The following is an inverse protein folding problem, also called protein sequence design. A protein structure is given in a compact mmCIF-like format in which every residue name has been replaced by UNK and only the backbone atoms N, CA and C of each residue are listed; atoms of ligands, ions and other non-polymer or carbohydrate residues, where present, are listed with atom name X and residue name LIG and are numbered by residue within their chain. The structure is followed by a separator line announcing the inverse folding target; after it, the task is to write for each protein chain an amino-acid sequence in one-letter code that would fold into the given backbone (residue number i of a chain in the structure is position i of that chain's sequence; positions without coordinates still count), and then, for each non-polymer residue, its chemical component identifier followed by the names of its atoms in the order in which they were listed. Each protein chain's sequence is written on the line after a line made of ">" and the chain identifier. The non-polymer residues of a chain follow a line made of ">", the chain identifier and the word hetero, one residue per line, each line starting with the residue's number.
data_IF_390838129024
#
_entry.id   IF_390838129024
#
_cell.length_a   1.000
_cell.length_b   1.000
_cell.length_c   1.000
_cell.angle_alpha   90.00
_cell.angle_beta   90.00
_cell.angle_gamma   90.00
#
_symmetry.space_group_name_H-M   'P 1'
#
loop_
_entity.id
_entity.type
_entity.pdbx_description
1 polymer ?
#
# COMPACT_ATOMS: atom_id res chain seq x y z
N UNK A 1 -17.05 -0.20 -71.10
CA UNK A 1 -16.31 0.70 -70.81
C UNK A 1 -15.61 1.31 -71.76
N UNK A 2 -14.99 1.90 -72.43
CA UNK A 2 -14.08 2.22 -73.94
C UNK A 2 -12.54 2.35 -73.04
N UNK A 3 -11.66 1.70 -73.22
CA UNK A 3 -10.61 1.86 -72.66
C UNK A 3 -9.70 2.93 -73.22
N UNK A 4 -9.74 2.99 -74.40
CA UNK A 4 -9.43 4.48 -75.21
C UNK A 4 -9.45 6.04 -74.54
N UNK A 5 -10.62 6.21 -73.43
CA UNK A 5 -10.57 7.80 -73.27
C UNK A 5 -9.81 7.70 -71.55
N UNK A 6 -8.67 6.65 -71.08
CA UNK A 6 -7.83 6.86 -70.15
C UNK A 6 -6.35 6.90 -70.43
N UNK A 7 -5.91 8.11 -69.81
CA UNK A 7 -4.69 8.48 -70.02
C UNK A 7 -3.40 7.38 -69.48
N UNK A 8 -2.58 7.10 -70.42
CA UNK A 8 -1.53 5.86 -70.62
C UNK A 8 -0.96 5.55 -69.47
N UNK A 9 -0.54 6.96 -68.08
CA UNK A 9 -0.05 6.74 -66.95
C UNK A 9 -1.56 5.76 -65.74
N UNK A 10 -2.53 5.57 -66.31
CA UNK A 10 -3.25 4.90 -65.71
C UNK A 10 -3.23 3.00 -66.29
N UNK A 11 -2.60 2.66 -67.06
CA UNK A 11 -3.05 1.64 -67.39
C UNK A 11 -1.58 0.43 -67.52
N UNK A 12 -1.57 -0.42 -67.05
CA UNK A 12 -0.44 -1.04 -66.95
C UNK A 12 -0.75 -2.43 -67.12
N UNK A 13 -0.41 -3.27 -68.49
CA UNK A 13 -0.35 -4.56 -69.22
C UNK A 13 -1.47 -4.92 -68.73
N UNK A 14 -2.40 -4.00 -70.00
CA UNK A 14 -3.87 -4.08 -70.19
C UNK A 14 -5.05 -4.03 -69.23
N UNK A 15 -4.19 -3.82 -68.02
CA UNK A 15 -4.74 -3.52 -66.37
C UNK A 15 -5.13 -2.07 -66.03
N UNK A 16 -6.54 -1.67 -66.19
CA UNK A 16 -6.47 -0.34 -65.17
C UNK A 16 -5.97 -0.27 -64.13
N UNK A 17 -5.27 0.65 -63.69
CA UNK A 17 -4.57 0.48 -62.33
C UNK A 17 -5.02 1.98 -62.01
N UNK A 18 -5.97 1.97 -61.09
CA UNK A 18 -6.56 3.37 -60.39
C UNK A 18 -5.85 3.12 -58.52
N UNK A 19 -4.73 3.89 -58.61
CA UNK A 19 -4.38 4.47 -57.25
C UNK A 19 -5.05 5.17 -56.25
N UNK A 20 -5.95 4.46 -56.04
CA UNK A 20 -6.70 5.58 -54.38
C UNK A 20 -5.90 5.26 -53.46
N UNK A 21 -5.62 6.94 -52.73
CA UNK A 21 -4.68 6.26 -51.20
C UNK A 21 -5.90 7.26 -50.37
N UNK A 22 -6.45 6.41 -49.72
CA UNK A 22 -7.42 6.80 -48.68
C UNK A 22 -6.89 6.75 -47.50
N UNK A 23 -7.09 8.71 -46.95
CA UNK A 23 -7.00 8.89 -46.08
C UNK A 23 -8.32 9.20 -45.08
N UNK A 24 -8.08 7.96 -43.45
CA UNK A 24 -8.47 7.87 -43.05
C UNK A 24 -8.49 9.01 -42.34
N UNK A 25 -9.99 9.58 -41.82
CA UNK A 25 -9.47 10.87 -40.91
C UNK A 25 -10.16 10.78 -39.99
N UNK A 26 -9.22 11.69 -39.19
CA UNK A 26 -9.52 11.10 -37.53
C UNK A 26 -10.74 10.10 -36.89
N UNK A 27 -11.91 10.91 -37.39
CA UNK A 27 -13.15 10.76 -37.01
C UNK A 27 -13.38 9.17 -37.12
N UNK A 28 -13.16 8.31 -38.30
CA UNK A 28 -13.36 7.57 -38.73
C UNK A 28 -12.70 6.59 -37.84
N UNK A 29 -11.16 6.69 -37.91
CA UNK A 29 -10.44 5.85 -36.96
C UNK A 29 -11.00 5.75 -35.64
N UNK A 30 -11.57 6.21 -34.66
CA UNK A 30 -12.08 7.17 -33.58
C UNK A 30 -13.53 6.14 -33.66
N UNK A 31 -14.45 6.13 -34.55
CA UNK A 31 -15.89 5.50 -34.51
C UNK A 31 -15.63 3.78 -34.69
N UNK A 32 -14.50 3.46 -35.99
CA UNK A 32 -14.03 2.12 -35.78
C UNK A 32 -13.55 1.34 -34.55
N UNK A 33 -12.48 1.66 -33.77
CA UNK A 33 -11.88 1.72 -32.80
C UNK A 33 -12.41 1.69 -31.54
N UNK A 34 -13.12 2.62 -31.17
CA UNK A 34 -13.55 3.33 -30.03
C UNK A 34 -14.34 1.89 -28.95
N UNK A 35 -15.11 1.14 -29.32
CA UNK A 35 -15.46 -0.23 -28.62
C UNK A 35 -14.04 -0.89 -28.18
N UNK A 36 -12.94 -1.42 -29.28
CA UNK A 36 -11.66 -1.88 -28.53
C UNK A 36 -11.18 -0.93 -27.62
N UNK A 37 -10.72 0.24 -27.81
CA UNK A 37 -10.26 1.23 -26.93
C UNK A 37 -10.90 1.21 -25.15
N UNK A 38 -12.46 0.97 -25.56
CA UNK A 38 -13.27 1.54 -24.28
C UNK A 38 -12.97 -0.04 -23.62
N UNK A 39 -12.90 -1.15 -24.18
CA UNK A 39 -12.44 -2.45 -23.44
C UNK A 39 -11.06 -2.82 -22.95
N UNK A 40 -10.18 -2.29 -23.87
CA UNK A 40 -8.77 -2.19 -23.33
C UNK A 40 -8.52 -1.48 -21.85
N UNK A 41 -9.19 -0.35 -21.94
CA UNK A 41 -9.06 0.67 -20.58
C UNK A 41 -9.84 0.04 -19.89
N UNK A 42 -11.37 -0.33 -20.12
CA UNK A 42 -11.95 -0.92 -19.19
C UNK A 42 -11.35 -2.23 -18.52
N UNK A 43 -10.70 -3.23 -19.02
CA UNK A 43 -10.12 -4.47 -18.54
C UNK A 43 -8.69 -3.70 -17.56
N UNK A 44 -7.83 -2.89 -17.85
CA UNK A 44 -7.05 -2.27 -17.19
C UNK A 44 -7.94 -1.87 -15.89
N UNK A 45 -8.93 -0.86 -15.99
CA UNK A 45 -9.51 -0.51 -14.63
C UNK A 45 -10.03 -1.08 -13.77
N UNK A 46 -10.67 -2.36 -14.45
CA UNK A 46 -11.47 -3.32 -13.75
C UNK A 46 -10.03 -4.11 -12.49
N UNK A 47 -8.97 -4.29 -12.93
CA UNK A 47 -7.81 -4.91 -12.80
C UNK A 47 -7.44 -4.30 -11.25
N UNK A 48 -7.66 -2.85 -12.02
CA UNK A 48 -7.01 -2.27 -10.71
C UNK A 48 -8.06 -1.36 -9.08
N UNK A 49 -9.29 -1.54 -9.87
CA UNK A 49 -10.30 -1.21 -8.51
C UNK A 49 -10.44 -2.46 -8.02
N UNK A 50 -10.64 -3.69 -8.53
CA UNK A 50 -10.23 -5.08 -8.13
C UNK A 50 -9.39 -5.56 -7.16
N UNK A 51 -7.62 -4.91 -7.16
CA UNK A 51 -6.96 -4.82 -6.08
C UNK A 51 -7.55 -4.10 -4.80
N UNK A 52 -8.13 -3.21 -4.92
CA UNK A 52 -9.09 -2.15 -4.16
C UNK A 52 -9.85 -2.54 -3.34
N UNK A 53 -10.74 -3.79 -4.02
CA UNK A 53 -12.31 -3.91 -3.94
C UNK A 53 -11.93 -5.50 -2.92
N UNK A 54 -10.96 -6.13 -3.04
CA UNK A 54 -10.25 -7.23 -2.28
C UNK A 54 -9.63 -6.55 -1.05
N UNK A 55 -8.67 -5.24 -0.70
CA UNK A 55 -8.50 -4.61 -0.08
C UNK A 55 -9.75 -3.67 0.97
N UNK A 56 -10.57 -3.52 0.68
CA UNK A 56 -11.98 -3.11 1.06
C UNK A 56 -12.70 -4.26 1.54
N UNK A 57 -13.13 -5.52 0.63
CA UNK A 57 -13.47 -6.56 1.38
C UNK A 57 -12.82 -7.25 2.69
N UNK A 58 -11.86 -7.04 3.27
CA UNK A 58 -10.94 -7.80 3.90
C UNK A 58 -11.21 -6.86 5.26
N UNK A 59 -12.32 -7.23 6.06
CA UNK A 59 -12.42 -6.37 6.89
C UNK A 59 -12.00 -5.90 8.32
N UNK A 60 -10.80 -6.80 8.24
CA UNK A 60 -9.74 -7.00 9.12
C UNK A 60 -8.88 -6.10 9.13
N UNK A 61 -8.37 -5.83 8.02
CA UNK A 61 -6.98 -5.66 7.53
C UNK A 61 -7.65 -3.87 6.66
N UNK A 62 -8.68 -3.79 6.51
CA UNK A 62 -9.59 -2.72 5.95
C UNK A 62 -9.70 -1.62 7.41
N UNK A 63 -10.44 -2.25 8.25
CA UNK A 63 -10.14 -1.39 9.82
C UNK A 63 -9.14 -1.14 10.50
N UNK A 64 -7.90 -1.71 10.34
CA UNK A 64 -6.85 -1.78 10.92
C UNK A 64 -6.30 -0.70 10.10
N UNK A 65 -6.16 -0.52 8.58
CA UNK A 65 -5.88 0.47 7.53
C UNK A 65 -6.49 1.50 8.08
N UNK A 66 -7.92 2.01 8.30
CA UNK A 66 -8.38 2.91 8.86
C UNK A 66 -7.49 3.81 10.32
N UNK A 67 -7.89 2.75 10.93
CA UNK A 67 -7.28 3.07 12.34
C UNK A 67 -5.99 3.78 12.18
N UNK A 68 -5.13 3.40 11.41
CA UNK A 68 -3.78 3.55 10.92
C UNK A 68 -3.76 4.95 10.53
N UNK A 69 -4.37 5.33 9.09
CA UNK A 69 -4.33 6.46 8.67
C UNK A 69 -5.16 8.05 9.59
N UNK A 70 -6.34 7.03 10.38
CA UNK A 70 -7.08 8.36 10.76
C UNK A 70 -5.82 8.75 12.37
N UNK A 71 -4.65 7.97 12.91
CA UNK A 71 -3.73 8.03 14.00
C UNK A 71 -2.57 8.65 12.94
N UNK A 72 -2.69 9.05 11.90
CA UNK A 72 -1.86 9.58 10.93
C UNK A 72 -2.22 10.93 11.65
N UNK A 73 -0.71 12.40 11.36
CA UNK A 73 -1.09 13.76 11.61
C UNK A 73 -1.38 14.02 9.80
N UNK A 74 -1.90 15.35 10.15
CA UNK A 74 -2.34 15.70 8.61
C UNK A 74 -1.08 16.06 7.80
N UNK A 75 0.39 16.33 8.34
CA UNK A 75 1.34 16.73 7.43
C UNK A 75 1.90 15.51 7.01
N UNK A 76 2.15 13.95 7.55
CA UNK A 76 2.70 12.64 7.23
C UNK A 76 1.16 12.70 5.99
N UNK A 77 0.24 12.72 5.88
CA UNK A 77 -0.97 12.11 4.92
C UNK A 77 -0.87 13.16 3.85
N UNK A 78 -0.69 14.20 4.08
CA UNK A 78 -0.34 15.55 2.77
C UNK A 78 0.88 14.34 1.89
N UNK A 79 1.86 14.28 2.86
CA UNK A 79 2.59 13.55 2.15
C UNK A 79 2.79 12.82 1.32
N UNK A 80 2.36 11.71 1.89
CA UNK A 80 1.68 10.25 1.11
C UNK A 80 0.71 10.78 0.11
N UNK A 81 0.04 11.65 0.19
CA UNK A 81 -1.03 11.77 -0.63
C UNK A 81 -0.84 12.55 -2.10
N UNK A 82 0.76 12.15 -2.11
CA UNK A 82 1.39 13.20 -3.18
C UNK A 82 2.06 12.14 -3.96
N UNK A 83 2.48 12.07 -5.87
CA UNK A 83 3.61 11.82 -6.40
C UNK A 83 3.68 12.73 -7.45
N UNK A 84 5.05 12.18 -8.07
CA UNK A 84 5.27 12.47 -9.22
C UNK A 84 4.81 12.69 -10.44
N UNK A 85 4.65 13.53 -11.44
CA UNK A 85 3.70 13.22 -12.72
C UNK A 85 4.12 12.26 -13.68
N UNK A 86 5.80 12.29 -13.43
CA UNK A 86 6.02 11.42 -14.16
C UNK A 86 5.67 9.47 -14.00
N UNK A 87 4.87 9.56 -12.67
CA UNK A 87 4.43 8.18 -12.59
C UNK A 87 3.27 7.84 -13.90
N UNK A 88 2.78 8.99 -14.45
CA UNK A 88 2.25 8.75 -15.78
C UNK A 88 2.67 7.73 -16.80
N UNK A 89 4.42 7.77 -16.88
CA UNK A 89 4.69 7.25 -17.84
C UNK A 89 4.65 5.31 -17.79
N UNK A 90 4.37 5.09 -16.57
CA UNK A 90 3.73 3.46 -16.27
C UNK A 90 2.89 3.23 -16.14
N UNK A 91 1.79 4.17 -16.88
CA UNK A 91 0.59 3.35 -17.45
C UNK A 91 0.88 3.74 -18.74
N UNK A 92 1.19 4.53 -19.33
CA UNK A 92 1.85 4.47 -20.97
C UNK A 92 2.50 3.56 -21.32
N UNK A 93 3.62 2.92 -20.60
CA UNK A 93 4.34 1.92 -20.78
C UNK A 93 3.31 0.41 -20.67
N UNK A 94 2.08 0.61 -20.25
CA UNK A 94 1.64 -0.51 -20.18
C UNK A 94 0.24 -0.49 -21.38
N UNK A 95 -0.07 0.12 -22.06
CA UNK A 95 -0.66 0.44 -23.23
C UNK A 95 0.44 0.37 -24.45
N UNK A 96 1.37 1.15 -24.53
CA UNK A 96 1.49 1.20 -25.50
C UNK A 96 2.64 0.45 -26.31
N UNK A 97 1.87 -0.20 -27.66
CA UNK A 97 2.42 -1.22 -28.36
C UNK A 97 2.68 -0.50 -29.88
N UNK A 98 3.81 -0.98 -30.21
CA UNK A 98 4.40 -0.26 -31.24
C UNK A 98 3.69 -0.78 -32.59
N UNK A 99 3.34 0.33 -33.71
CA UNK A 99 2.68 0.41 -34.62
C UNK A 99 1.09 0.04 -34.64
N UNK A 100 0.54 -0.31 -33.48
CA UNK A 100 -0.72 -0.73 -33.08
C UNK A 100 -1.81 0.68 -32.86
N UNK A 101 -2.46 0.70 -34.10
CA UNK A 101 -3.35 2.10 -34.17
C UNK A 101 -4.22 1.99 -32.83
N UNK A 102 -4.83 0.91 -32.45
CA UNK A 102 -5.66 1.27 -30.64
C UNK A 102 -5.10 1.91 -29.87
N UNK A 103 -3.36 1.27 -29.91
CA UNK A 103 -2.53 1.84 -28.99
C UNK A 103 -2.55 3.31 -29.22
N UNK A 104 -2.23 3.22 -30.22
CA UNK A 104 -2.08 5.56 -30.31
C UNK A 104 -3.37 5.66 -30.06
N UNK A 105 -4.35 5.51 -30.26
CA UNK A 105 -5.85 5.95 -29.95
C UNK A 105 -5.57 6.32 -27.94
N UNK A 106 -5.20 4.70 -27.58
CA UNK A 106 -5.22 4.85 -25.99
C UNK A 106 -4.60 5.66 -25.65
N UNK A 107 -3.60 6.31 -26.17
CA UNK A 107 -2.23 7.04 -25.97
C UNK A 107 -2.98 8.74 -26.16
N UNK A 108 -3.67 8.71 -27.44
CA UNK A 108 -4.19 10.48 -27.25
C UNK A 108 -5.56 10.50 -26.33
N UNK A 109 -6.48 9.46 -25.69
CA UNK A 109 -7.00 9.31 -24.78
C UNK A 109 -6.45 10.11 -23.60
N UNK A 110 -5.26 9.05 -23.04
CA UNK A 110 -4.51 9.39 -22.18
C UNK A 110 -4.07 10.63 -22.25
N UNK A 111 -3.44 10.95 -22.95
CA UNK A 111 -2.80 12.70 -23.31
C UNK A 111 -3.96 13.67 -23.04
N UNK A 112 -5.12 13.47 -23.51
CA UNK A 112 -5.96 14.46 -24.04
C UNK A 112 -6.95 14.21 -22.23
N UNK A 113 -7.31 13.36 -21.07
CA UNK A 113 -7.33 13.16 -20.55
C UNK A 113 -6.69 13.96 -19.34
N UNK A 114 -5.33 13.94 -19.03
CA UNK A 114 -3.97 14.44 -18.52
C UNK A 114 -4.59 15.47 -18.70
N UNK A 115 -4.60 16.38 -20.00
CA UNK A 115 -4.54 17.55 -20.27
C UNK A 115 -5.85 18.26 -19.45
N UNK A 116 -6.97 17.26 -20.00
CA UNK A 116 -8.04 18.03 -19.08
C UNK A 116 -8.32 18.09 -17.49
N UNK A 117 -7.37 17.18 -17.22
CA UNK A 117 -7.26 17.05 -15.60
C UNK A 117 -5.99 18.47 -14.94
N UNK A 118 -5.25 18.69 -15.73
CA UNK A 118 -4.54 19.89 -15.69
C UNK A 118 -4.74 21.33 -15.57
N UNK A 119 -5.93 21.38 -16.68
CA UNK A 119 -6.86 22.05 -17.14
C UNK A 119 -7.64 22.42 -15.90
N UNK A 120 -8.99 21.81 -15.40
CA UNK A 120 -9.75 21.54 -14.31
C UNK A 120 -8.72 21.76 -13.07
N UNK A 121 -7.44 21.45 -12.46
CA UNK A 121 -6.45 21.99 -11.55
C UNK A 121 -6.05 23.59 -11.33
N UNK A 122 -5.91 23.97 -12.74
CA UNK A 122 -5.64 25.26 -12.88
C UNK A 122 -6.95 26.18 -12.49
N UNK A 123 -8.18 25.62 -12.94
CA UNK A 123 -9.69 26.42 -12.88
C UNK A 123 -9.99 26.65 -11.05
N UNK A 124 -9.47 25.46 -10.56
CA UNK A 124 -9.83 25.35 -9.23
C UNK A 124 -8.49 26.45 -8.57
N UNK A 125 -7.42 26.22 -8.81
CA UNK A 125 -6.16 27.65 -8.49
C UNK A 125 -6.64 28.41 -8.18
N UNK A 126 -7.74 28.99 -9.67
CA UNK A 126 -7.40 30.50 -10.01
C UNK A 126 -9.15 31.04 -9.72
N UNK A 127 -9.98 30.47 -8.59
CA UNK A 127 -11.55 30.57 -8.54
C UNK A 127 -11.39 32.56 -9.01
N UNK A 128 -11.81 32.41 -10.43
CA UNK A 128 -12.76 33.54 -11.09
C UNK A 128 -13.56 32.96 -12.10
N UNK A 129 -14.82 33.04 -11.60
CA UNK A 129 -16.03 32.60 -12.52
C UNK A 129 -16.83 31.29 -12.51
N UNK A 130 -17.11 30.90 -11.19
CA UNK A 130 -18.22 29.99 -11.31
C UNK A 130 -19.52 30.08 -11.67
N UNK A 131 -19.94 28.98 -13.29
CA UNK A 131 -21.04 29.30 -13.79
C UNK A 131 -20.89 27.62 -14.46
N UNK A 132 -20.01 27.07 -14.56
CA UNK A 132 -20.59 26.23 -15.69
C UNK A 132 -19.69 24.64 -15.60
N UNK A 133 -19.40 24.49 -14.20
CA UNK A 133 -18.43 23.38 -13.39
C UNK A 133 -19.68 22.22 -12.94
N UNK A 134 -21.12 22.96 -13.40
CA UNK A 134 -22.62 21.87 -12.27
C UNK A 134 -22.53 20.15 -13.11
N UNK A 135 -21.84 20.28 -14.20
CA UNK A 135 -22.19 18.98 -14.58
C UNK A 135 -21.19 17.88 -14.42
N UNK A 136 -19.55 18.07 -13.93
CA UNK A 136 -18.72 16.86 -13.92
C UNK A 136 -18.44 16.80 -12.13
N UNK A 137 -17.99 15.64 -12.59
CA UNK A 137 -18.25 14.48 -10.97
C UNK A 137 -16.55 14.98 -10.41
N UNK A 138 -16.83 15.42 -8.99
CA UNK A 138 -15.61 16.07 -8.36
C UNK A 138 -14.49 15.49 -8.61
N UNK A 139 -13.51 16.06 -9.23
CA UNK A 139 -12.17 15.38 -9.12
C UNK A 139 -11.59 14.93 -8.34
N UNK A 140 -11.16 13.59 -8.60
CA UNK A 140 -10.32 12.27 -7.43
C UNK A 140 -8.47 13.01 -7.63
N UNK A 141 -7.82 13.70 -8.37
CA UNK A 141 -7.04 14.13 -8.61
C UNK A 141 -6.60 15.49 -8.84
N UNK A 142 -5.74 16.20 -8.16
CA UNK A 142 -5.08 17.62 -8.73
C UNK A 142 -3.90 17.54 -9.31
N UNK A 143 -3.62 18.39 -10.11
CA UNK A 143 -1.93 18.50 -10.90
C UNK A 143 -1.63 19.75 -9.95
N UNK A 144 -0.26 19.65 -9.38
CA UNK A 144 0.05 20.69 -8.51
C UNK A 144 1.69 20.67 -8.99
N UNK A 145 2.18 21.39 -9.97
CA UNK A 145 3.37 21.92 -10.70
C UNK A 145 4.06 20.30 -11.19
N UNK A 146 4.22 19.61 -10.43
CA UNK A 146 5.16 18.39 -11.19
C UNK A 146 4.93 17.54 -10.21
N UNK A 147 3.76 17.40 -9.30
CA UNK A 147 3.01 16.61 -8.78
C UNK A 147 1.61 16.34 -8.51
N UNK A 148 1.36 14.94 -8.76
CA UNK A 148 -0.24 14.42 -8.82
C UNK A 148 -0.97 14.62 -7.48
N UNK A 149 -1.84 15.33 -6.90
CA UNK A 149 -2.48 15.07 -5.37
C UNK A 149 -3.71 14.91 -5.29
N UNK A 150 -4.02 13.75 -4.20
CA UNK A 150 -5.44 13.14 -3.87
C UNK A 150 -6.29 14.92 -3.95
N UNK A 151 -7.46 14.67 -4.08
CA UNK A 151 -8.15 15.88 -3.97
C UNK A 151 -8.93 15.97 -2.57
N UNK A 152 -9.17 14.41 -2.25
CA UNK A 152 -10.08 14.29 -0.94
C UNK A 152 -9.32 13.04 -0.37
N UNK A 153 -9.83 12.86 0.92
CA UNK A 153 -9.73 11.44 1.99
C UNK A 153 -9.37 10.47 1.15
N UNK A 154 -7.98 9.46 1.54
CA UNK A 154 -7.78 8.40 0.65
C UNK A 154 -8.94 7.16 0.84
N UNK A 155 -9.85 7.46 1.96
CA UNK A 155 -10.61 6.40 2.68
C UNK A 155 -12.12 6.86 1.38
N UNK A 156 -12.28 7.95 1.22
CA UNK A 156 -13.39 8.23 0.77
C UNK A 156 -13.22 8.05 -0.25
N UNK A 157 -11.92 8.50 -1.25
CA UNK A 157 -11.53 8.03 -2.66
C UNK A 157 -11.51 6.46 -2.98
N UNK A 158 -11.21 5.70 -2.15
CA UNK A 158 -11.09 4.27 -2.22
C UNK A 158 -12.74 3.30 -2.35
N UNK A 159 -13.27 4.12 -1.14
CA UNK A 159 -14.58 3.51 -1.38
C UNK A 159 -15.66 3.92 -2.54
N UNK A 160 -15.34 5.49 -2.86
CA UNK A 160 -15.88 6.06 -4.25
C UNK A 160 -15.57 5.29 -5.24
N UNK A 161 -14.40 4.73 -5.32
CA UNK A 161 -14.00 3.65 -6.88
C UNK A 161 -14.65 2.35 -6.24
N UNK A 162 -14.32 2.01 -5.46
CA UNK A 162 -15.13 1.32 -5.21
C UNK A 162 -16.64 0.65 -5.25
N UNK A 163 -17.48 1.68 -4.84
CA UNK A 163 -19.06 2.27 -5.13
C UNK A 163 -19.46 2.16 -6.32
N UNK A 164 -18.94 3.07 -6.95
CA UNK A 164 -18.79 3.11 -8.40
C UNK A 164 -18.26 2.18 -9.57
N UNK A 165 -19.21 1.16 -9.12
CA UNK A 165 -19.26 -0.07 -9.78
C UNK A 165 -18.92 0.92 -11.44
N UNK A 166 -17.75 0.87 -12.12
CA UNK A 166 -17.47 1.07 -13.50
C UNK A 166 -18.36 0.91 -14.41
N UNK A 167 -19.29 2.49 -14.72
CA UNK A 167 -20.26 2.40 -15.33
C UNK A 167 -20.47 1.37 -16.21
N UNK A 168 -21.03 0.79 -16.10
CA UNK A 168 -21.59 -0.50 -16.98
C UNK A 168 -22.83 0.60 -17.33
N UNK A 169 -22.35 1.10 -19.17
CA UNK A 169 -22.95 1.93 -19.83
C UNK A 169 -22.83 3.19 -19.56
N UNK A 170 -21.53 4.07 -20.09
CA UNK A 170 -21.62 5.36 -20.66
C UNK A 170 -22.88 5.03 -21.69
N UNK A 171 -23.90 5.46 -21.34
CA UNK A 171 -25.39 5.49 -22.13
C UNK A 171 -24.87 5.27 -23.54
N UNK A 172 -25.40 4.38 -24.41
CA UNK A 172 -25.50 4.55 -25.79
C UNK A 172 -27.21 5.09 -26.05
N UNK A 173 -27.03 6.40 -26.74
CA UNK A 173 -28.42 6.23 -27.59
C UNK A 173 -29.22 6.71 -26.72
N UNK A 174 -29.83 7.90 -26.37
CA UNK A 174 -31.53 8.44 -25.75
C UNK A 174 -31.86 7.87 -26.91
N UNK A 175 -33.07 6.77 -27.01
CA UNK A 175 -34.18 6.52 -28.14
C UNK A 175 -34.89 7.56 -28.16
N UNK A 176 -34.74 8.45 -29.38
CA UNK A 176 -35.63 9.31 -29.92
C UNK A 176 -36.17 9.40 -30.78
N UNK A 177 -37.13 8.06 -30.25
CA UNK A 177 -38.36 7.72 -30.66
C UNK A 177 -39.42 9.29 -31.02
N UNK A 178 -39.24 9.56 -32.25
CA UNK A 178 -40.49 9.99 -33.11
C UNK A 178 -41.13 10.97 -32.54
N UNK A 179 -41.25 12.20 -32.43
CA UNK A 179 -41.83 13.23 -32.18
C UNK A 179 -42.23 14.11 -33.60
N UNK A 180 -43.16 13.30 -34.43
CA UNK A 180 -43.85 14.15 -35.50
C UNK A 180 -44.69 14.82 -34.82
N UNK A 181 -44.32 16.40 -34.87
CA UNK A 181 -45.83 17.07 -35.30
C UNK A 181 -44.90 18.29 -36.10
N UNK A 182 -45.46 18.58 -37.50
CA UNK A 182 -45.58 19.48 -38.38
C UNK A 182 -46.17 20.97 -37.43
N UNK A 183 -44.69 21.59 -38.16
CA UNK A 183 -45.59 23.06 -39.08
C UNK A 183 -44.87 24.07 -39.42
N UNK A 184 -43.80 23.85 -40.61
CA UNK A 184 -43.68 25.48 -41.44
C UNK A 184 -42.51 26.02 -41.32
N UNK A 185 -42.05 26.31 -42.33
CA UNK A 185 -40.88 27.13 -42.52
C UNK A 185 -40.32 28.70 -42.53
N UNK A 186 -39.11 28.64 -42.11
CA UNK A 186 -38.85 29.82 -41.99
C UNK A 186 -37.12 29.86 -41.80
N UNK A 187 -36.49 30.38 -42.90
CA UNK A 187 -34.85 30.58 -43.36
C UNK A 187 -34.86 31.16 -42.28
N UNK A 188 -33.00 31.00 -42.16
CA UNK A 188 -32.24 31.15 -40.91
C UNK A 188 -30.77 30.77 -41.02
N UNK A 189 -29.96 30.74 -41.80
CA UNK A 189 -29.31 31.53 -42.24
C UNK A 189 -28.05 31.53 -40.88
N UNK A 190 -26.80 30.87 -41.37
CA UNK A 190 -25.62 30.59 -41.25
C UNK A 190 -25.08 30.80 -39.80
N UNK A 191 -25.00 30.32 -38.97
CA UNK A 191 -24.42 30.44 -37.63
C UNK A 191 -23.66 28.73 -37.47
N UNK A 192 -22.75 28.69 -38.58
CA UNK A 192 -21.74 27.47 -37.94
C UNK A 192 -20.94 27.73 -36.29
N UNK A 193 -21.97 26.72 -35.83
CA UNK A 193 -21.86 26.23 -34.44
C UNK A 193 -20.52 25.76 -34.24
N UNK A 194 -19.55 26.54 -33.41
CA UNK A 194 -18.87 26.66 -32.53
C UNK A 194 -18.30 25.09 -31.58
N UNK A 195 -19.26 24.01 -31.26
CA UNK A 195 -19.30 23.12 -30.44
C UNK A 195 -19.95 21.59 -31.36
N UNK A 196 -19.49 21.21 -32.26
CA UNK A 196 -19.46 20.00 -32.14
C UNK A 196 -18.15 18.89 -32.34
N UNK A 197 -17.86 18.78 -30.68
CA UNK A 197 -16.96 17.54 -30.28
C UNK A 197 -18.14 16.57 -30.85
N UNK A 198 -17.61 15.78 -31.77
CA UNK A 198 -18.23 14.17 -32.15
C UNK A 198 -18.72 13.39 -30.60
N UNK A 199 -19.89 12.94 -30.64
CA UNK A 199 -19.71 12.17 -28.82
C UNK A 199 -18.69 11.27 -28.98
N UNK A 200 -18.10 10.65 -29.75
CA UNK A 200 -17.07 9.32 -29.74
C UNK A 200 -15.92 10.16 -29.36
N UNK A 201 -15.21 11.71 -29.66
CA UNK A 201 -13.89 12.45 -29.25
C UNK A 201 -14.53 12.29 -27.94
N UNK A 202 -15.52 13.09 -27.01
CA UNK A 202 -15.40 13.56 -25.92
C UNK A 202 -15.24 11.93 -25.18
N UNK A 203 -16.12 10.97 -25.47
CA UNK A 203 -16.13 9.57 -24.80
C UNK A 203 -14.73 9.47 -24.76
N UNK A 204 -13.57 9.42 -25.47
CA UNK A 204 -11.82 9.12 -25.83
C UNK A 204 -11.71 10.16 -24.57
N UNK A 205 -12.06 11.46 -24.60
CA UNK A 205 -11.35 12.00 -23.21
C UNK A 205 -11.94 11.51 -22.08
N UNK A 206 -13.52 11.53 -21.94
CA UNK A 206 -13.21 11.08 -20.75
C UNK A 206 -12.97 9.69 -20.22
N UNK A 207 -12.85 8.30 -21.50
CA UNK A 207 -12.16 6.84 -20.25
C UNK A 207 -10.84 7.61 -19.93
N UNK A 208 -10.04 8.67 -20.92
CA UNK A 208 -8.35 8.71 -20.60
C UNK A 208 -8.35 9.30 -19.54
N UNK A 209 -9.47 10.54 -18.58
CA UNK A 209 -9.80 11.28 -17.74
C UNK A 209 -9.85 10.21 -16.68
N UNK A 210 -10.65 9.59 -16.66
CA UNK A 210 -11.40 8.29 -15.91
C UNK A 210 -9.91 7.54 -15.47
N UNK A 211 -9.26 7.26 -16.63
CA UNK A 211 -8.42 5.86 -16.70
C UNK A 211 -7.03 6.83 -15.87
N UNK A 212 -6.79 7.87 -16.08
CA UNK A 212 -5.88 8.63 -15.33
C UNK A 212 -6.15 8.23 -13.86
N UNK A 213 -7.23 8.94 -13.54
CA UNK A 213 -7.49 9.35 -12.08
C UNK A 213 -7.57 8.11 -11.03
N UNK A 214 -8.27 6.70 -11.53
CA UNK A 214 -8.13 5.71 -11.00
C UNK A 214 -6.67 5.08 -11.10
N UNK A 215 -6.09 5.53 -12.21
CA UNK A 215 -4.52 5.00 -11.81
C UNK A 215 -3.71 5.05 -11.42
N UNK A 216 -3.47 6.86 -10.90
CA UNK A 216 -3.20 7.87 -10.27
C UNK A 216 -3.35 7.30 -8.47
N UNK A 217 -4.94 7.39 -7.82
CA UNK A 217 -5.15 6.94 -7.14
C UNK A 217 -4.53 5.49 -6.60
N UNK A 218 -4.50 4.53 -6.90
CA UNK A 218 -4.23 3.26 -7.21
C UNK A 218 -2.82 3.51 -6.92
N UNK A 219 -2.11 4.00 -8.09
CA UNK A 219 -0.38 3.76 -7.92
C UNK A 219 0.37 4.81 -6.51
N UNK A 220 -0.97 5.99 -5.82
CA UNK A 220 -0.24 6.57 -4.44
C UNK A 220 -0.53 5.63 -3.53
N UNK A 221 -1.67 5.34 -3.72
CA UNK A 221 -2.16 3.92 -2.64
C UNK A 221 -1.05 3.17 -2.57
N UNK A 222 -1.05 2.11 -3.92
CA UNK A 222 0.13 0.76 -3.54
C UNK A 222 1.42 1.51 -3.54
N UNK A 223 2.18 2.53 -3.63
CA UNK A 223 3.36 3.12 -3.55
C UNK A 223 3.89 3.72 -2.75
N UNK A 224 3.02 4.48 -2.04
CA UNK A 224 3.03 5.44 -0.64
C UNK A 224 2.57 4.68 0.31
N UNK A 225 1.16 5.38 0.31
CA UNK A 225 0.27 4.71 1.54
C UNK A 225 0.27 3.16 2.02
N UNK A 226 0.57 2.41 1.41
CA UNK A 226 0.43 1.06 1.67
C UNK A 226 1.51 0.97 2.49
N UNK A 227 2.90 1.43 1.74
CA UNK A 227 4.00 1.23 1.85
C UNK A 227 4.06 1.41 3.25
N UNK A 228 3.73 2.33 3.62
CA UNK A 228 3.65 3.09 4.83
C UNK A 228 2.95 2.33 6.37
N UNK A 229 1.64 1.88 5.69
CA UNK A 229 0.94 0.62 6.36
C UNK A 229 1.55 -0.32 6.70
N UNK A 230 2.18 -1.23 5.73
CA UNK A 230 2.71 -2.40 6.24
C UNK A 230 3.95 -2.26 6.94
N UNK A 231 4.56 -0.95 6.45
CA UNK A 231 6.00 -0.81 7.82
C UNK A 231 5.33 -0.59 9.10
N UNK A 232 4.64 0.39 9.23
CA UNK A 232 3.50 0.60 10.55
C UNK A 232 3.40 -0.53 11.38
N UNK A 233 2.52 -1.58 10.71
CA UNK A 233 2.24 -2.65 10.98
C UNK A 233 3.15 -3.78 11.32
N UNK A 234 4.03 -3.78 10.25
CA UNK A 234 5.61 -4.62 10.90
C UNK A 234 6.75 -4.11 12.43
N UNK A 235 6.75 -2.68 12.58
CA UNK A 235 6.76 -2.32 13.56
C UNK A 235 6.38 -2.42 14.58
N UNK A 236 4.85 -2.00 14.54
CA UNK A 236 4.04 -2.50 15.70
C UNK A 236 4.25 -4.01 16.30
N UNK A 237 4.59 -5.05 15.33
CA UNK A 237 4.90 -6.24 15.22
C UNK A 237 6.05 -6.96 15.98
N UNK A 238 7.30 -5.87 15.59
CA UNK A 238 8.43 -5.62 16.30
C UNK A 238 8.31 -5.33 18.04
N UNK A 239 8.04 -4.21 17.91
CA UNK A 239 8.17 -3.90 19.35
C UNK A 239 6.94 -4.60 20.28
N UNK A 240 6.01 -5.47 20.07
CA UNK A 240 5.50 -6.31 20.40
C UNK A 240 6.39 -7.58 20.85
N UNK A 241 7.38 -8.11 19.85
CA UNK A 241 8.02 -9.17 20.34
C UNK A 241 9.53 -8.81 21.14
N UNK A 242 9.80 -7.76 20.96
CA UNK A 242 10.85 -7.17 21.61
C UNK A 242 10.49 -7.19 23.34
N UNK A 243 8.81 -6.74 23.39
CA UNK A 243 8.41 -6.70 24.97
C UNK A 243 8.47 -7.65 25.85
N UNK A 244 7.71 -8.87 24.91
CA UNK A 244 8.08 -10.53 24.97
C UNK A 244 9.32 -10.73 25.67
N UNK A 245 10.05 -10.62 24.48
CA UNK A 245 11.59 -10.86 25.12
C UNK A 245 12.12 -10.46 26.34
N UNK A 246 11.75 -8.75 26.81
CA UNK A 246 12.27 -8.45 27.91
C UNK A 246 11.41 -8.77 29.04
N UNK A 247 10.23 -9.57 29.01
CA UNK A 247 9.61 -9.93 29.49
C UNK A 247 10.08 -11.21 30.17
N UNK A 248 10.56 -12.06 29.63
CA UNK A 248 11.14 -13.71 29.57
C UNK A 248 12.02 -13.41 30.17
N UNK A 249 13.08 -12.14 29.67
CA UNK A 249 14.59 -11.33 30.00
C UNK A 249 14.71 -11.47 31.98
N UNK A 250 13.56 -10.75 31.76
CA UNK A 250 13.22 -10.06 33.14
C UNK A 250 12.82 -11.48 34.17
N UNK A 251 11.94 -12.52 33.69
CA UNK A 251 11.43 -13.65 34.33
C UNK A 251 12.63 -14.44 34.95
N UNK A 252 13.42 -14.38 33.73
CA UNK A 252 14.73 -15.18 33.83
C UNK A 252 15.72 -14.75 34.76
N UNK A 253 15.93 -13.73 34.82
CA UNK A 253 16.58 -12.86 35.39
C UNK A 253 16.42 -13.13 36.98
N UNK A 254 14.72 -12.64 37.20
CA UNK A 254 14.32 -13.05 38.58
C UNK A 254 14.71 -14.61 39.05
N UNK A 255 15.01 -15.44 38.14
CA UNK A 255 14.48 -17.20 38.57
C UNK A 255 16.60 -17.61 39.44
N UNK A 256 17.26 -17.23 38.26
CA UNK A 256 18.47 -16.96 38.82
C UNK A 256 19.08 -16.12 39.51
N UNK A 257 18.87 -14.98 40.02
CA UNK A 257 18.79 -14.39 41.48
C UNK A 257 18.12 -15.10 42.94
N UNK A 258 17.02 -15.59 42.16
CA UNK A 258 16.45 -16.62 43.30
C UNK A 258 17.06 -17.73 43.60
N UNK A 259 17.64 -18.54 42.73
CA UNK A 259 18.51 -19.81 42.25
C UNK A 259 19.83 -19.48 43.17
N UNK A 260 20.36 -18.53 42.55
CA UNK A 260 21.86 -18.01 43.33
C UNK A 260 21.35 -17.20 44.85
N UNK A 261 20.90 -17.01 45.35
CA UNK A 261 20.11 -16.64 46.49
C UNK A 261 20.43 -17.97 47.18
N UNK A 262 19.22 -19.06 46.92
CA UNK A 262 19.10 -19.96 47.55
C UNK A 262 20.20 -21.28 47.32
N UNK A 263 21.30 -21.07 45.88
CA UNK A 263 22.78 -22.02 46.13
C UNK A 263 23.40 -21.09 47.45
N UNK A 264 24.10 -19.84 47.68
CA UNK A 264 24.96 -19.44 48.74
C UNK A 264 24.06 -19.48 50.07
N UNK A 265 22.61 -19.87 50.05
CA UNK A 265 22.28 -20.12 51.61
C UNK A 265 22.73 -21.60 52.07
N UNK A 266 22.41 -22.08 50.79
CA UNK A 266 23.21 -23.71 51.14
C UNK A 266 24.63 -24.16 51.36
N UNK A 267 25.21 -23.21 50.76
CA UNK A 267 27.07 -23.11 51.10
C UNK A 267 27.05 -22.78 52.13
N UNK A 268 26.74 -21.86 52.03
CA UNK A 268 26.75 -21.39 54.24
C UNK A 268 26.42 -22.05 55.05
N UNK A 269 24.73 -22.66 54.89
CA UNK A 269 24.69 -23.74 56.18
C UNK A 269 26.25 -25.37 55.88
N UNK A 270 26.33 -25.47 54.69
CA UNK A 270 27.31 -26.61 54.71
C UNK A 270 28.26 -26.07 55.39
N UNK A 271 28.96 -24.92 55.38
CA UNK A 271 29.94 -24.69 55.89
C UNK A 271 29.97 -24.74 57.31
N UNK A 272 28.35 -23.94 57.90
CA UNK A 272 28.37 -24.08 59.17
C UNK A 272 28.51 -25.13 60.19
N UNK A 273 27.77 -26.26 59.30
CA UNK A 273 27.95 -27.56 59.91
C UNK A 273 29.36 -28.11 60.06
N UNK A 274 30.19 -28.01 58.47
CA UNK A 274 31.10 -28.53 59.06
C UNK A 274 32.27 -27.90 59.82
N UNK A 275 32.34 -26.94 60.46
CA UNK A 275 32.92 -26.24 61.55
C UNK A 275 32.02 -26.44 62.76
N UNK A 276 31.06 -26.90 63.19
CA UNK A 276 30.38 -27.36 64.08
C UNK A 276 30.81 -28.80 64.52
N UNK A 277 30.85 -29.61 63.36
CA UNK A 277 31.87 -30.80 63.53
C UNK A 277 33.01 -31.04 63.74
N UNK A 278 34.02 -30.21 63.21
CA UNK A 278 35.33 -30.14 63.43
C UNK A 278 35.58 -29.19 65.30
N UNK A 279 34.41 -28.36 65.40
CA UNK A 279 34.52 -28.06 67.03
C UNK A 279 34.65 -29.41 68.01
N UNK A 280 33.38 -29.99 67.28
CA UNK A 280 32.47 -31.20 68.47
C UNK A 280 33.90 -32.16 68.24
N UNK A 281 34.75 -32.58 67.57
CA UNK A 281 35.39 -33.30 67.29
C UNK A 281 36.83 -32.90 67.99
N UNK A 282 36.92 -31.48 67.86
CA UNK A 282 38.28 -30.88 68.71
C UNK A 282 38.12 -30.95 70.65
N UNK A 283 36.95 -30.99 70.87
CA UNK A 283 36.43 -31.00 72.13
C UNK A 283 36.36 -32.74 72.70
N UNK A 284 36.25 -33.51 71.95
CA UNK A 284 36.16 -34.55 72.24
C UNK A 284 37.77 -34.91 72.23
N UNK A 285 38.43 -34.29 71.39
CA UNK A 285 39.91 -34.71 71.66
C UNK A 285 40.52 -34.26 73.03
N UNK A 286 39.75 -32.84 73.54
CA UNK A 286 40.43 -32.59 74.28
C UNK A 286 40.01 -32.87 76.10
N UNK A 287 38.60 -33.56 75.88
CA UNK A 287 37.98 -34.79 76.49
C UNK A 287 39.11 -35.80 76.93
N UNK A 288 39.57 -36.44 76.06
CA UNK A 288 39.97 -37.70 75.90
C UNK A 288 41.20 -37.43 76.39
N UNK A 289 42.15 -36.43 76.49
CA UNK A 289 43.00 -36.21 76.68
C UNK A 289 43.57 -35.57 77.90
N UNK A 290 42.56 -35.16 78.33
CA UNK A 290 42.20 -34.64 79.89
C UNK A 290 41.85 -36.32 80.79
N UNK A 291 41.07 -36.82 79.89
CA UNK A 291 41.03 -37.92 80.67
C UNK A 291 42.41 -39.60 80.88
N UNK A 292 42.89 -39.15 79.96
CA UNK A 292 44.22 -39.99 79.97
C UNK A 292 45.33 -39.19 80.76
N UNK A 293 45.14 -37.69 80.89
CA UNK A 293 45.72 -37.29 81.79
C UNK A 293 45.35 -37.56 83.63
N UNK A 294 43.85 -37.39 84.06
CA UNK A 294 44.03 -37.91 84.99
C UNK A 294 43.87 -39.43 85.31
N UNK A 295 44.13 -40.43 84.58
CA UNK A 295 44.60 -41.84 84.35
C UNK A 295 46.16 -42.33 84.73
N UNK A 296 46.98 -41.43 84.03
CA UNK A 296 48.48 -41.10 84.24
C UNK A 296 48.55 -40.92 85.35
N UNK A 297 47.55 -39.94 86.30
CA UNK A 297 48.23 -39.16 87.74
C UNK A 297 47.86 -40.17 88.54
N UNK A 298 47.00 -40.99 88.36
CA UNK A 298 46.21 -41.81 89.88
C UNK A 298 46.86 -42.91 89.35
N UNK A 299 47.90 -43.34 88.41
CA UNK A 299 48.75 -44.70 88.05
C UNK A 299 50.35 -44.95 88.99
N UNK A 300 50.10 -43.24 88.88
CA UNK A 300 51.32 -42.56 89.73
C UNK A 300 51.77 -42.47 91.09
N UNK A 301 50.05 -42.19 91.41
CA UNK A 301 50.49 -42.24 93.20
C UNK A 301 50.62 -43.44 93.72
N UNK A 302 49.71 -44.77 93.48
CA UNK A 302 49.80 -45.56 93.74
C UNK A 302 51.45 -46.75 93.94
N UNK A 303 52.35 -46.06 93.29
CA UNK A 303 53.94 -46.73 93.60
C UNK A 303 54.62 -45.91 94.86
N UNK A 304 54.24 -44.69 95.98
CA UNK A 304 55.22 -43.81 96.39
C UNK A 304 54.77 -44.02 97.55
N UNK A 305 54.05 -45.25 98.29
CA UNK A 305 53.49 -45.18 100.05
C UNK A 305 53.94 -46.01 100.44
N UNK A 306 55.31 -47.21 100.58
CA UNK A 306 55.26 -48.29 101.78
C UNK A 306 56.79 -48.39 101.50
N UNK A 307 57.29 -47.58 101.93
CA UNK A 307 58.27 -47.77 103.52
C UNK A 307 58.28 -46.24 103.88
N UNK A 308 58.05 -47.19 105.43
CA UNK A 308 58.38 -46.54 107.02
C UNK A 308 56.85 -46.62 107.66
N UNK A 309 57.05 -47.97 108.50
CA UNK A 309 57.83 -48.11 109.78
C UNK A 309 57.33 -49.46 110.38
N UNK A 310 58.11 -49.73 111.37
CA UNK A 310 58.99 -50.65 111.85
C UNK A 310 58.01 -51.20 113.58
N UNK A 311 57.53 -52.93 113.48
CA UNK A 311 57.78 -53.38 114.72
C UNK A 311 57.46 -54.45 114.61
#
# INVERSE_FOLDING_TARGET
>A
MELSKVYDGFIVADTLVIKAQVQVIRRELVRVYLSNVEQICRHFLEERIGKLSKFVEDKVRWSSFRAFWLGIDASSRRWMSRDKTDAILKVVKHFFIEKEVTSTLVMDSLYSGLKALEYQSKIIKGRAKLVDLEELPPPMIHVDKDLFVLADDVILLIERVVSDSLPHQLLPAKDDKCLQNRTKEGSSGDEFNKDSIEPDEMRLVELGHRTIEIFILVNIFSSRIEVSYQEAVALKRQEELIRQEEAAGQAENELKSKSGGTEKEKRAKKKQETIQQENTSQERISDNFSTEQAVLTTEKIDRLEDVSDVS
#
